data_IF_975042089230
#
_entry.id   IF_975042089230
#
_cell.length_a   1.000
_cell.length_b   1.000
_cell.length_c   1.000
_cell.angle_alpha   90.00
_cell.angle_beta   90.00
_cell.angle_gamma   90.00
#
_symmetry.space_group_name_H-M   'P 1'
#
loop_
_entity.id
_entity.type
_entity.pdbx_description
1 polymer ?
#
# COMPACT_ATOMS: atom_id res chain seq x y z
N UNK A 1 -1.68 -42.34 7.18
CA UNK A 1 -0.78 -41.92 8.45
C UNK A 1 -0.21 -40.52 7.78
N UNK A 2 -0.14 -39.49 8.38
CA UNK A 2 0.89 -38.26 8.03
C UNK A 2 1.65 -38.27 8.95
N UNK A 3 3.23 -38.73 8.58
CA UNK A 3 4.10 -39.01 9.55
C UNK A 3 4.94 -37.93 9.91
N UNK A 4 4.76 -36.16 9.50
CA UNK A 4 5.54 -35.59 9.70
C UNK A 4 4.55 -34.40 9.56
N UNK A 5 4.94 -33.26 10.19
CA UNK A 5 4.06 -31.85 10.23
C UNK A 5 4.03 -31.59 8.80
N UNK A 6 4.03 -30.61 8.07
CA UNK A 6 4.11 -29.78 7.00
C UNK A 6 4.95 -28.53 6.86
N UNK A 7 5.18 -28.46 5.70
CA UNK A 7 6.81 -27.90 5.62
C UNK A 7 6.40 -25.80 5.08
N UNK A 8 7.29 -25.29 5.18
CA UNK A 8 7.15 -24.03 4.68
C UNK A 8 7.36 -23.99 2.88
N UNK A 9 7.99 -24.66 2.37
CA UNK A 9 7.69 -24.75 1.59
C UNK A 9 6.17 -25.39 0.70
N UNK A 10 5.27 -26.25 1.33
CA UNK A 10 4.41 -26.73 1.20
C UNK A 10 3.06 -25.24 1.45
N UNK A 11 3.74 -24.77 1.93
CA UNK A 11 3.02 -23.24 2.79
C UNK A 11 3.02 -22.38 1.36
N UNK A 12 4.23 -22.20 0.91
CA UNK A 12 4.68 -21.14 0.02
C UNK A 12 3.82 -21.87 -1.49
N UNK A 13 4.12 -23.01 -1.65
CA UNK A 13 3.11 -23.78 -2.28
C UNK A 13 1.86 -23.59 -2.54
N UNK A 14 1.12 -23.29 -1.64
CA UNK A 14 -0.40 -23.10 -1.40
C UNK A 14 -0.40 -21.97 -1.32
N UNK A 15 0.40 -21.11 -0.85
CA UNK A 15 0.46 -19.46 -1.14
C UNK A 15 0.17 -18.91 -2.53
N UNK A 16 1.00 -19.70 -3.44
CA UNK A 16 1.17 -19.84 -5.10
C UNK A 16 -0.01 -19.75 -6.13
N UNK A 17 -0.97 -20.38 -5.10
CA UNK A 17 -2.38 -20.87 -5.55
C UNK A 17 -3.23 -19.46 -6.26
N UNK A 18 -3.82 -18.43 -7.42
CA UNK A 18 -4.62 -17.34 -7.20
C UNK A 18 -6.12 -17.55 -7.08
N UNK A 19 -6.16 -18.93 -7.48
CA UNK A 19 -7.95 -19.37 -7.04
C UNK A 19 -8.28 -19.91 -5.90
N UNK A 20 -9.02 -18.59 -5.54
CA UNK A 20 -9.72 -19.08 -3.88
C UNK A 20 -10.16 -20.37 -3.86
N UNK A 21 -10.79 -20.69 -4.85
CA UNK A 21 -11.93 -21.97 -5.16
C UNK A 21 -11.85 -22.41 -6.86
N UNK A 22 -11.68 -23.38 -7.45
CA UNK A 22 -11.78 -23.35 -8.79
C UNK A 22 -12.98 -24.51 -9.29
N UNK A 23 -13.98 -25.44 -8.45
CA UNK A 23 -14.53 -26.12 -8.49
C UNK A 23 -15.70 -25.62 -7.85
N UNK A 24 -16.55 -26.91 -7.63
CA UNK A 24 -18.06 -27.02 -6.19
C UNK A 24 -17.59 -26.60 -5.30
N UNK A 25 -16.55 -25.42 -4.67
CA UNK A 25 -15.79 -25.80 -3.16
C UNK A 25 -16.62 -27.35 -2.53
N UNK A 26 -15.91 -28.02 -3.01
CA UNK A 26 -15.83 -29.60 -2.15
C UNK A 26 -14.25 -29.99 -1.95
N UNK A 27 -14.21 -31.35 -1.60
CA UNK A 27 -12.92 -31.70 -1.50
C UNK A 27 -12.24 -32.16 -2.76
N UNK A 28 -12.90 -32.46 -3.45
CA UNK A 28 -12.48 -32.76 -5.37
C UNK A 28 -11.66 -31.73 -5.77
N UNK A 29 -12.33 -30.28 -5.28
CA UNK A 29 -11.38 -29.43 -6.28
C UNK A 29 -9.87 -29.56 -6.05
N UNK A 30 -9.32 -29.31 -7.41
CA UNK A 30 -8.03 -29.32 -7.86
C UNK A 30 -7.50 -27.63 -7.95
N UNK A 31 -6.42 -27.47 -8.09
CA UNK A 31 -6.01 -25.99 -8.16
C UNK A 31 -7.02 -25.06 -7.42
N UNK A 32 -7.57 -25.28 -5.75
CA UNK A 32 -8.32 -24.68 -4.81
C UNK A 32 -7.15 -24.13 -3.93
N UNK A 33 -7.10 -22.80 -4.06
CA UNK A 33 -6.30 -22.40 -2.37
C UNK A 33 -6.90 -23.20 -1.01
N UNK A 34 -8.18 -22.62 -1.14
CA UNK A 34 -9.02 -23.20 0.22
C UNK A 34 -8.54 -24.74 -0.26
N UNK A 35 -9.31 -25.20 -1.20
CA UNK A 35 -9.00 -27.06 -0.93
C UNK A 35 -7.25 -27.56 -0.69
N UNK A 36 -6.29 -26.55 -0.85
CA UNK A 36 -4.93 -27.02 -0.87
C UNK A 36 -4.53 -26.71 0.19
N UNK A 37 -5.22 -25.56 1.40
CA UNK A 37 -4.52 -25.36 2.72
C UNK A 37 -5.47 -26.26 3.46
N UNK A 38 -6.98 -26.34 3.32
CA UNK A 38 -7.48 -27.20 4.51
C UNK A 38 -6.94 -28.73 4.32
N UNK A 39 -6.27 -28.74 2.83
CA UNK A 39 -5.37 -30.44 3.32
C UNK A 39 -6.15 -31.18 1.97
N UNK A 40 -7.09 -31.16 1.56
CA UNK A 40 -7.68 -32.46 0.95
C UNK A 40 -7.18 -32.38 -0.68
N UNK A 41 -6.33 -31.62 -0.70
CA UNK A 41 -5.65 -31.38 -2.43
C UNK A 41 -3.74 -31.65 -1.75
N UNK A 42 -3.31 -32.03 -2.64
CA UNK A 42 -1.26 -32.16 -2.35
C UNK A 42 -0.80 -30.88 -2.39
N UNK A 43 -0.28 -30.19 -1.36
CA UNK A 43 0.38 -28.93 -1.52
C UNK A 43 1.72 -29.14 -2.31
N UNK A 44 1.71 -29.61 -3.30
CA UNK A 44 2.92 -29.69 -4.00
C UNK A 44 2.15 -29.57 -5.97
N UNK A 45 1.06 -29.89 -6.18
CA UNK A 45 0.51 -30.01 -7.50
C UNK A 45 -1.05 -29.83 -7.13
N UNK A 46 -1.41 -29.39 -6.20
CA UNK A 46 -3.02 -28.90 -6.28
C UNK A 46 -4.14 -29.87 -6.42
N UNK A 47 -3.83 -31.22 -6.52
CA UNK A 47 -3.98 -32.09 -7.16
C UNK A 47 -4.98 -33.25 -5.50
N UNK A 48 -6.01 -32.78 -5.69
CA UNK A 48 -6.91 -33.54 -4.55
C UNK A 48 -7.13 -34.94 -4.39
N UNK A 49 -7.04 -35.41 -3.33
CA UNK A 49 -6.64 -36.64 -3.02
C UNK A 49 -6.94 -37.10 -1.78
N UNK A 50 -8.21 -38.28 -2.00
CA UNK A 50 -8.87 -38.47 -0.78
C UNK A 50 -7.95 -39.16 0.13
N UNK A 51 -6.91 -40.05 -0.06
CA UNK A 51 -5.85 -40.98 0.71
C UNK A 51 -4.81 -40.22 1.49
N UNK A 52 -4.93 -38.62 1.38
CA UNK A 52 -4.23 -38.24 1.78
C UNK A 52 -4.38 -36.70 2.79
N UNK A 53 -3.48 -35.93 2.88
CA UNK A 53 -4.10 -35.09 4.15
C UNK A 53 -2.74 -34.33 4.27
N UNK A 54 -2.76 -32.74 3.60
CA UNK A 54 -1.61 -31.86 3.67
C UNK A 54 -2.10 -30.70 4.91
N UNK A 55 -1.24 -29.93 4.78
CA UNK A 55 -1.33 -28.73 5.64
C UNK A 55 -2.43 -28.62 6.71
N UNK A 56 -3.50 -28.36 7.24
CA UNK A 56 -4.49 -28.48 7.96
C UNK A 56 -4.71 -29.61 8.68
N UNK A 57 -5.24 -30.52 7.42
CA UNK A 57 -5.72 -31.83 7.93
C UNK A 57 -4.52 -32.71 8.56
N UNK A 58 -3.47 -32.70 8.05
CA UNK A 58 -1.80 -33.21 8.25
C UNK A 58 -1.76 -33.17 9.78
N UNK A 59 -1.51 -31.71 10.48
CA UNK A 59 -1.85 -31.44 11.77
C UNK A 59 -2.57 -31.87 12.93
N UNK A 60 -3.69 -32.16 12.33
CA UNK A 60 -4.77 -32.79 13.39
C UNK A 60 -4.99 -33.85 13.23
N UNK A 61 -3.86 -34.91 12.02
CA UNK A 61 -4.03 -36.44 12.57
C UNK A 61 -2.69 -36.78 13.12
N UNK A 62 -1.63 -35.68 12.81
CA UNK A 62 -0.24 -35.72 13.30
C UNK A 62 -0.16 -35.76 15.04
N UNK A 63 -1.14 -34.98 15.08
CA UNK A 63 -1.41 -34.72 16.64
C UNK A 63 -2.25 -35.88 17.24
N UNK A 64 -2.90 -36.62 16.99
CA UNK A 64 -3.84 -37.93 17.20
C UNK A 64 -4.56 -37.40 18.18
N UNK A 65 -5.45 -38.21 18.96
CA UNK A 65 -5.96 -38.21 19.90
C UNK A 65 -7.21 -37.08 19.83
N UNK A 66 -7.37 -36.58 20.42
CA UNK A 66 -8.54 -35.40 20.92
C UNK A 66 -8.79 -34.66 18.97
N UNK A 67 -7.03 -34.00 18.71
CA UNK A 67 -7.06 -33.21 17.51
C UNK A 67 -7.47 -33.80 16.15
N UNK A 68 -7.44 -35.61 16.26
CA UNK A 68 -7.60 -36.25 15.17
C UNK A 68 -8.82 -36.24 14.89
N UNK A 69 -9.98 -36.00 15.67
CA UNK A 69 -11.46 -36.64 15.78
C UNK A 69 -12.01 -34.91 15.11
N UNK A 70 -12.89 -34.78 13.81
CA UNK A 70 -13.62 -33.64 13.62
C UNK A 70 -14.12 -32.78 14.52
N UNK A 71 -15.00 -33.79 15.44
CA UNK A 71 -16.09 -33.18 16.54
C UNK A 71 -15.52 -32.99 18.18
N UNK A 72 -14.34 -33.35 18.49
CA UNK A 72 -13.78 -33.29 19.35
C UNK A 72 -12.61 -32.55 19.48
N UNK A 73 -12.03 -31.97 17.95
CA UNK A 73 -10.29 -31.21 18.17
C UNK A 73 -10.51 -30.15 18.75
N UNK A 74 -11.64 -29.09 19.03
CA UNK A 74 -11.66 -28.13 19.76
C UNK A 74 -11.71 -28.10 21.30
N UNK A 75 -11.77 -29.48 21.47
CA UNK A 75 -12.00 -29.42 23.31
C UNK A 75 -9.88 -29.49 23.28
N UNK A 76 -9.16 -29.52 22.67
CA UNK A 76 -7.68 -29.68 22.83
C UNK A 76 -7.48 -27.84 22.05
N UNK A 77 -6.57 -27.77 23.50
CA UNK A 77 -6.17 -26.14 23.52
C UNK A 77 -5.46 -25.48 22.14
N UNK A 78 -4.65 -26.95 21.95
CA UNK A 78 -3.94 -26.52 20.40
C UNK A 78 -4.80 -26.62 18.92
N UNK A 79 -5.78 -26.36 19.02
CA UNK A 79 -6.88 -26.42 17.94
C UNK A 79 -7.12 -24.58 17.75
N UNK A 80 -7.02 -23.96 19.18
CA UNK A 80 -6.87 -22.66 18.81
C UNK A 80 -5.32 -22.28 18.31
N UNK A 81 -4.76 -22.88 18.26
CA UNK A 81 -3.17 -21.89 17.83
C UNK A 81 -3.03 -22.67 16.52
N UNK A 82 -3.69 -23.72 16.23
CA UNK A 82 -3.46 -24.51 15.15
C UNK A 82 -4.26 -22.73 13.93
N UNK A 83 -5.56 -23.19 14.29
CA UNK A 83 -6.13 -22.29 13.17
C UNK A 83 -5.91 -21.00 13.68
N UNK A 84 -5.56 -19.96 14.38
CA UNK A 84 -4.73 -18.52 14.24
C UNK A 84 -3.69 -18.81 13.23
N UNK A 85 -3.30 -20.15 12.57
CA UNK A 85 -1.61 -20.19 11.89
C UNK A 85 -2.46 -20.12 10.72
N UNK A 86 -3.87 -21.13 10.37
CA UNK A 86 -4.23 -21.26 9.19
C UNK A 86 -4.84 -20.23 8.80
N UNK A 87 -5.66 -19.39 9.53
CA UNK A 87 -5.66 -17.95 9.37
C UNK A 87 -4.73 -17.10 9.01
N UNK A 88 -3.76 -17.33 9.39
CA UNK A 88 -2.42 -16.10 8.98
C UNK A 88 -2.44 -16.49 7.68
N UNK A 89 -2.12 -17.80 7.55
CA UNK A 89 -2.29 -18.24 5.86
C UNK A 89 -3.11 -17.77 5.16
N UNK A 90 -4.26 -17.81 5.31
CA UNK A 90 -5.46 -17.18 4.33
C UNK A 90 -5.16 -15.76 4.28
N UNK A 91 -4.47 -14.93 5.63
CA UNK A 91 -4.52 -13.89 5.66
C UNK A 91 -3.08 -13.17 4.72
N UNK A 92 -2.23 -14.11 4.71
CA UNK A 92 -0.95 -14.22 3.55
C UNK A 92 -1.62 -14.24 2.17
N UNK A 93 -2.65 -15.10 2.00
CA UNK A 93 -3.39 -15.24 0.88
C UNK A 93 -4.14 -13.96 -0.15
N UNK A 94 -4.74 -13.18 0.87
CA UNK A 94 -5.61 -11.99 0.84
C UNK A 94 -4.80 -10.78 0.37
N UNK A 95 -3.45 -10.75 1.51
CA UNK A 95 -2.67 -9.80 1.08
C UNK A 95 -2.22 -9.66 -0.28
N UNK A 96 -1.88 -10.71 -0.26
CA UNK A 96 -0.44 -11.13 -1.66
C UNK A 96 -1.78 -11.69 -3.08
N UNK A 97 -3.08 -11.82 -3.18
CA UNK A 97 -3.83 -11.75 -4.65
C UNK A 97 -4.85 -10.43 -4.36
N UNK A 98 -5.48 -10.04 -3.38
CA UNK A 98 -6.20 -9.09 -3.24
C UNK A 98 -7.16 -8.96 -4.47
N UNK A 99 -8.17 -10.49 -4.16
CA UNK A 99 -9.02 -11.07 -5.05
C UNK A 99 -10.42 -10.49 -4.71
N UNK A 100 -11.05 -10.30 -5.55
CA UNK A 100 -12.33 -9.83 -5.52
C UNK A 100 -13.57 -11.12 -4.79
N UNK A 101 -14.45 -10.18 -4.16
CA UNK A 101 -15.52 -11.09 -3.46
C UNK A 101 -16.07 -11.83 -4.30
N UNK A 102 -16.06 -11.96 -5.37
CA UNK A 102 -17.12 -12.57 -6.42
C UNK A 102 -15.76 -13.67 -6.85
N UNK A 103 -15.03 -13.96 -6.00
CA UNK A 103 -14.04 -15.27 -6.42
C UNK A 103 -14.58 -16.54 -5.28
N UNK A 104 -15.23 -15.98 -4.14
CA UNK A 104 -16.17 -16.62 -3.53
C UNK A 104 -17.62 -17.12 -3.82
N UNK A 105 -18.13 -18.58 -4.35
CA UNK A 105 -18.93 -19.06 -5.14
C UNK A 105 -20.36 -18.31 -4.38
N UNK A 106 -21.32 -17.55 -5.03
CA UNK A 106 -22.14 -17.15 -4.69
C UNK A 106 -23.11 -18.24 -4.78
N UNK A 107 -23.29 -19.06 -5.06
CA UNK A 107 -24.17 -20.66 -5.12
C UNK A 107 -23.26 -21.76 -6.15
N UNK A 108 -24.16 -22.86 -5.84
CA UNK A 108 -23.30 -24.32 -6.22
C UNK A 108 -22.62 -24.93 -5.45
N UNK A 109 -22.06 -24.20 -3.87
CA UNK A 109 -21.40 -24.76 -3.01
C UNK A 109 -22.19 -25.83 -2.02
N UNK A 110 -21.63 -26.62 -1.38
CA UNK A 110 -21.98 -27.63 -0.36
C UNK A 110 -23.00 -26.45 0.21
N UNK A 111 -24.22 -27.23 0.80
CA UNK A 111 -25.09 -26.46 1.72
C UNK A 111 -24.21 -25.57 3.03
N UNK A 112 -24.76 -24.30 3.23
CA UNK A 112 -23.72 -23.83 4.39
C UNK A 112 -22.32 -22.59 3.27
N UNK A 113 -21.77 -23.09 2.37
CA UNK A 113 -20.76 -22.83 1.85
C UNK A 113 -21.03 -21.55 1.09
N UNK A 114 -22.28 -21.17 0.20
CA UNK A 114 -22.48 -20.44 -0.59
C UNK A 114 -21.84 -19.21 -0.04
N UNK A 115 -21.56 -18.14 -0.58
CA UNK A 115 -21.03 -16.49 0.17
C UNK A 115 -21.68 -16.02 0.97
N UNK A 116 -23.17 -16.54 0.04
CA UNK A 116 -24.50 -15.48 1.74
C UNK A 116 -25.20 -16.20 2.40
N UNK A 117 -24.52 -17.52 2.25
CA UNK A 117 -24.98 -18.41 3.42
C UNK A 117 -24.41 -17.85 4.76
N UNK A 118 -25.59 -17.85 5.68
CA UNK A 118 -25.18 -17.61 6.97
C UNK A 118 -24.13 -19.02 7.99
N UNK A 119 -23.15 -18.25 8.46
CA UNK A 119 -22.34 -19.63 9.32
C UNK A 119 -23.20 -20.25 10.44
N UNK A 120 -23.21 -21.14 10.39
CA UNK A 120 -24.19 -21.93 11.06
C UNK A 120 -22.77 -22.67 12.38
N UNK A 121 -23.24 -22.49 13.86
CA UNK A 121 -24.20 -21.77 15.12
C UNK A 121 -24.56 -20.50 15.17
N UNK A 122 -23.44 -19.42 14.24
CA UNK A 122 -22.96 -17.83 15.38
C UNK A 122 -24.86 -17.38 15.35
N UNK A 123 -24.66 -16.68 16.40
CA UNK A 123 -25.33 -15.60 16.68
C UNK A 123 -24.47 -14.61 17.41
N UNK A 124 -24.79 -12.99 17.05
CA UNK A 124 -25.83 -13.05 15.58
C UNK A 124 -25.63 -13.44 14.42
N UNK A 125 -26.21 -13.41 13.64
CA UNK A 125 -26.28 -13.91 11.93
C UNK A 125 -24.93 -13.53 11.03
N UNK A 126 -24.22 -14.02 11.00
CA UNK A 126 -22.88 -13.60 10.08
C UNK A 126 -23.11 -14.31 8.72
N UNK A 127 -22.62 -14.05 7.87
CA UNK A 127 -22.53 -14.06 6.03
C UNK A 127 -20.58 -15.00 6.04
N UNK A 128 -20.60 -16.20 4.95
CA UNK A 128 -19.39 -16.76 4.69
C UNK A 128 -18.65 -15.16 4.19
N UNK A 129 -19.15 -14.46 3.39
CA UNK A 129 -18.54 -13.01 2.57
C UNK A 129 -18.03 -12.09 3.41
N UNK A 130 -18.62 -12.01 4.90
CA UNK A 130 -18.42 -10.77 5.68
C UNK A 130 -16.78 -11.23 5.95
N UNK A 131 -16.22 -12.18 6.23
CA UNK A 131 -15.19 -12.89 6.25
C UNK A 131 -14.37 -13.11 5.59
N UNK A 132 -14.54 -13.00 4.05
CA UNK A 132 -13.78 -12.91 3.16
C UNK A 132 -12.82 -11.34 2.52
N UNK A 133 -12.27 -11.05 3.72
CA UNK A 133 -11.85 -9.97 4.02
C UNK A 133 -10.54 -9.80 4.74
N UNK A 134 -9.62 -8.53 4.62
CA UNK A 134 -8.09 -8.18 5.39
C UNK A 134 -8.56 -8.22 7.09
N UNK A 135 -7.99 -9.23 8.04
CA UNK A 135 -7.79 -9.41 9.26
C UNK A 135 -8.05 -7.93 9.53
N UNK A 136 -7.19 -6.38 8.99
CA UNK A 136 -7.11 -5.39 9.61
C UNK A 136 -8.72 -4.64 9.84
N UNK A 137 -9.65 -5.16 8.69
CA UNK A 137 -11.02 -5.07 8.29
C UNK A 137 -11.98 -5.42 9.59
N UNK A 138 -11.19 -6.73 10.23
CA UNK A 138 -12.00 -7.21 11.45
C UNK A 138 -11.47 -6.90 13.20
N UNK A 139 -10.54 -5.98 12.47
CA UNK A 139 -9.90 -5.25 14.36
C UNK A 139 -8.73 -5.73 14.65
N UNK A 140 -8.30 -6.90 14.16
CA UNK A 140 -6.71 -7.60 14.18
C UNK A 140 -5.79 -7.85 13.09
N UNK A 141 -4.53 -7.75 13.56
CA UNK A 141 -3.28 -8.11 12.69
C UNK A 141 -2.12 -9.28 12.98
N UNK A 142 -1.23 -9.79 11.62
CA UNK A 142 -0.44 -10.93 12.56
C UNK A 142 1.08 -10.10 12.76
N UNK A 143 1.46 -9.95 13.89
CA UNK A 143 2.19 -9.56 14.01
C UNK A 143 3.44 -9.96 12.61
N UNK A 144 4.21 -10.96 11.85
CA UNK A 144 5.03 -10.99 10.91
C UNK A 144 4.96 -10.49 9.59
N UNK A 145 3.58 -10.33 9.28
CA UNK A 145 2.73 -9.72 8.39
C UNK A 145 2.93 -8.14 8.14
N UNK A 146 2.86 -7.61 9.39
CA UNK A 146 3.13 -6.15 9.63
C UNK A 146 4.47 -5.60 8.60
N UNK A 147 3.49 -5.04 7.40
CA UNK A 147 4.39 -4.19 6.44
C UNK A 147 5.53 -3.68 7.40
N UNK A 148 6.66 -3.70 7.34
CA UNK A 148 7.41 -2.11 7.86
C UNK A 148 7.14 -0.67 7.85
N UNK A 149 6.71 -0.35 8.37
CA UNK A 149 5.49 1.07 8.09
C UNK A 149 6.53 1.78 7.22
N UNK A 150 4.92 2.04 6.26
CA UNK A 150 4.64 3.30 5.43
C UNK A 150 4.38 4.48 5.83
N UNK A 151 3.97 3.85 7.53
CA UNK A 151 3.45 5.06 8.40
C UNK A 151 5.05 6.22 8.93
N UNK A 152 6.17 4.92 8.51
CA UNK A 152 7.45 5.81 8.29
C UNK A 152 7.50 7.27 7.63
N UNK A 153 7.08 6.90 6.40
CA UNK A 153 7.27 8.27 5.22
C UNK A 153 6.11 9.57 6.11
N UNK A 154 4.93 8.80 5.88
CA UNK A 154 4.11 10.20 6.87
C UNK A 154 4.57 10.82 7.90
N UNK A 155 4.53 9.96 8.97
CA UNK A 155 5.08 10.05 10.54
C UNK A 155 6.62 11.19 9.77
N UNK A 156 6.97 10.88 8.88
CA UNK A 156 8.68 11.82 8.42
C UNK A 156 7.86 13.38 7.79
N UNK A 157 7.12 12.94 7.02
CA UNK A 157 6.73 14.07 6.12
C UNK A 157 5.97 15.25 6.99
N UNK A 158 5.03 14.57 7.63
CA UNK A 158 4.35 15.85 9.07
C UNK A 158 5.10 16.59 9.70
N UNK A 159 6.19 17.08 10.05
CA UNK A 159 6.33 18.07 10.67
C UNK A 159 7.37 18.59 9.66
N UNK A 160 7.74 18.62 8.28
CA UNK A 160 8.34 19.19 7.10
C UNK A 160 6.96 20.30 6.34
N UNK A 161 5.59 19.35 6.39
CA UNK A 161 4.04 20.08 5.96
C UNK A 161 3.79 20.86 6.77
N UNK A 162 3.85 20.69 8.05
CA UNK A 162 3.49 21.35 9.10
C UNK A 162 4.58 22.67 9.18
N UNK A 163 5.60 22.53 9.15
CA UNK A 163 7.24 23.44 9.17
C UNK A 163 6.26 24.53 7.96
N UNK A 164 6.63 24.12 6.59
CA UNK A 164 6.02 24.82 5.04
C UNK A 164 4.81 25.40 5.40
N UNK A 165 3.15 25.21 6.38
CA UNK A 165 2.42 25.60 6.42
C UNK A 165 2.22 27.35 7.25
N UNK A 166 3.18 26.92 8.11
CA UNK A 166 3.99 28.14 9.32
C UNK A 166 4.49 29.26 8.76
N UNK A 167 5.37 28.90 7.71
CA UNK A 167 6.50 29.71 6.72
C UNK A 167 5.52 29.96 5.92
N UNK A 168 4.92 29.82 5.22
CA UNK A 168 3.92 29.76 3.89
C UNK A 168 3.08 31.84 4.23
N UNK A 169 2.51 31.63 4.61
CA UNK A 169 2.09 33.14 5.30
C UNK A 169 2.81 34.38 5.26
N UNK A 170 4.14 33.64 5.55
CA UNK A 170 5.08 35.20 5.61
C UNK A 170 6.25 34.98 4.43
N UNK A 171 6.05 33.96 3.86
CA UNK A 171 7.07 33.82 2.10
C UNK A 171 5.82 34.86 1.12
N UNK A 172 4.34 34.36 0.83
CA UNK A 172 3.49 35.18 0.81
C UNK A 172 3.56 36.71 1.17
N UNK A 173 3.72 37.07 2.15
CA UNK A 173 3.89 38.58 2.39
C UNK A 173 4.69 39.50 2.27
N UNK A 174 6.06 38.38 1.67
CA UNK A 174 7.04 38.81 1.45
C UNK A 174 6.90 39.07 0.18
N UNK A 175 6.81 38.16 -0.48
CA UNK A 175 6.50 37.73 -2.07
C UNK A 175 5.27 39.79 -2.64
N UNK A 176 4.34 39.90 -1.63
CA UNK A 176 3.50 40.92 -1.64
C UNK A 176 4.42 41.93 -1.48
N UNK A 177 5.08 42.40 -0.66
CA UNK A 177 5.91 43.66 -0.02
C UNK A 177 6.73 43.80 -1.05
N UNK A 178 7.55 43.24 -1.91
CA UNK A 178 8.53 43.03 -2.69
C UNK A 178 7.83 43.36 -4.02
N UNK A 179 6.96 42.80 -4.22
CA UNK A 179 5.93 43.14 -5.54
C UNK A 179 5.49 44.63 -5.35
N UNK A 180 5.37 45.45 -4.52
CA UNK A 180 4.61 46.74 -3.89
C UNK A 180 6.51 47.51 -4.03
N UNK A 181 7.05 47.42 -3.53
CA UNK A 181 8.36 48.18 -3.58
C UNK A 181 8.83 48.45 -4.97
N UNK A 182 8.62 47.47 -5.81
CA UNK A 182 9.34 47.30 -7.01
C UNK A 182 8.73 47.78 -7.65
N UNK A 183 6.93 47.98 -7.50
CA UNK A 183 6.29 48.79 -8.66
C UNK A 183 6.53 50.16 -8.43
N UNK A 184 6.69 50.61 -6.82
CA UNK A 184 7.09 52.05 -6.57
C UNK A 184 8.42 52.87 -6.98
N UNK A 185 9.42 52.07 -6.68
CA UNK A 185 11.01 52.21 -7.27
C UNK A 185 10.57 52.39 -8.76
N UNK A 186 10.09 51.63 -9.47
CA UNK A 186 10.27 51.76 -11.36
C UNK A 186 8.96 53.22 -11.34
N UNK A 187 8.11 53.20 -10.57
CA UNK A 187 7.16 54.35 -10.99
C UNK A 187 8.58 55.83 -10.86
N UNK A 188 8.60 55.98 -8.99
CA UNK A 188 9.75 56.89 -9.42
C UNK A 188 10.48 56.83 -9.95
N UNK A 189 11.47 56.02 -10.71
CA UNK A 189 12.18 56.15 -11.87
C UNK A 189 11.85 57.14 -13.18
N UNK A 190 10.59 56.19 -13.50
CA UNK A 190 9.64 56.84 -14.04
C UNK A 190 9.58 58.43 -14.38
N UNK A 191 8.76 58.29 -13.16
CA UNK A 191 7.90 59.95 -12.90
C UNK A 191 9.78 60.65 -12.54
N UNK A 192 11.04 60.19 -12.37
CA UNK A 192 12.30 60.91 -12.45
C UNK A 192 12.74 61.20 -14.15
N UNK A 193 12.70 60.18 -14.59
CA UNK A 193 12.81 60.45 -16.08
C UNK A 193 12.12 61.17 -16.69
N UNK A 194 10.93 60.99 -16.48
CA UNK A 194 9.61 62.21 -17.03
C UNK A 194 9.84 63.54 -16.61
N UNK A 195 10.19 63.68 -15.51
CA UNK A 195 10.33 65.22 -15.26
C UNK A 195 11.88 65.58 -15.93
N UNK A 196 12.86 64.52 -15.96
CA UNK A 196 14.15 65.27 -16.73
C UNK A 196 13.88 65.71 -17.82
N UNK A 197 13.18 64.73 -18.75
CA UNK A 197 12.89 64.80 -20.20
C UNK A 197 11.79 65.75 -20.26
N UNK A 198 11.11 66.42 -19.57
CA UNK A 198 10.01 67.74 -19.20
C UNK A 198 11.15 69.05 -19.37
N UNK A 199 12.41 69.18 -18.41
CA UNK A 199 13.05 69.92 -18.46
C UNK A 199 14.33 70.31 -19.22
N UNK A 200 14.56 69.60 -20.26
CA UNK A 200 15.30 69.68 -21.11
C UNK A 200 15.28 69.97 -22.44
N UNK A 201 14.75 71.31 -22.30
CA UNK A 201 14.30 72.29 -23.73
C UNK A 201 14.75 73.37 -23.90
N UNK A 202 16.02 73.71 -23.88
CA UNK A 202 16.94 74.92 -24.11
C UNK A 202 18.49 74.43 -23.95
N UNK A 203 19.49 74.26 -24.29
CA UNK A 203 20.56 75.17 -24.80
C UNK A 203 21.08 74.10 -25.39
N UNK A 204 21.18 74.62 -26.98
CA UNK A 204 22.24 74.11 -27.67
C UNK A 204 23.19 75.18 -27.97
N UNK A 205 24.42 74.88 -27.93
CA UNK A 205 25.15 75.85 -29.07
C UNK A 205 26.13 74.71 -30.22
N UNK A 206 25.47 75.10 -31.58
CA UNK A 206 26.42 74.77 -32.86
C UNK A 206 27.93 74.72 -32.17
N UNK A 207 28.65 73.90 -32.73
CA UNK A 207 29.46 73.85 -33.69
C UNK A 207 30.40 72.57 -34.15
N UNK A 208 30.11 73.06 -35.26
CA UNK A 208 30.83 71.76 -35.99
C UNK A 208 32.42 71.83 -36.05
N UNK A 209 33.14 70.87 -36.53
CA UNK A 209 34.61 70.83 -37.00
C UNK A 209 35.51 69.89 -35.92
N UNK A 210 36.72 69.38 -35.99
CA UNK A 210 36.80 68.37 -37.17
C UNK A 210 38.04 67.15 -36.38
N UNK A 211 38.20 66.38 -37.41
CA UNK A 211 39.31 65.46 -37.27
C UNK A 211 39.40 64.12 -36.46
N UNK A 212 39.65 63.16 -36.80
CA UNK A 212 40.62 61.82 -37.26
C UNK A 212 41.90 62.28 -35.88
N UNK A 213 42.34 61.74 -35.37
CA UNK A 213 43.07 60.14 -35.54
C UNK A 213 43.61 59.70 -34.11
N UNK A 214 43.40 58.12 -34.30
CA UNK A 214 44.53 57.10 -34.06
C UNK A 214 44.90 57.22 -32.78
N UNK A 215 44.60 56.44 -31.67
CA UNK A 215 45.14 55.21 -31.12
C UNK A 215 46.73 55.28 -31.13
N UNK A 216 47.23 54.88 -29.55
CA UNK A 216 48.12 53.65 -29.55
C UNK A 216 49.50 54.41 -27.96
N UNK A 217 48.56 53.74 -26.70
CA UNK A 217 49.89 52.89 -25.99
C UNK A 217 50.84 53.55 -25.40
N UNK A 218 50.99 53.92 -24.42
CA UNK A 218 52.10 53.16 -23.93
C UNK A 218 52.14 53.46 -21.33
N UNK A 219 52.67 51.99 -21.33
CA UNK A 219 52.76 52.38 -20.00
C UNK A 219 53.96 53.47 -19.20
N UNK A 220 53.92 53.51 -17.73
CA UNK A 220 55.60 52.73 -17.10
C UNK A 220 55.13 53.57 -15.59
N UNK A 221 55.09 52.42 -14.76
CA UNK A 221 55.52 52.78 -13.43
C UNK A 221 56.58 53.28 -12.64
N UNK A 222 56.95 54.43 -12.19
CA UNK A 222 57.59 54.31 -10.71
C UNK A 222 56.93 54.45 -9.41
#
# INVERSE_FOLDING_TARGET
>A
MTPRLPSSAEVEFCLSLTQYESGSMDKMANYSFRNTLEGFADPQTAISNISQSGLHNALHIYMNGSMSQVQGSANDPIFVLHHAFVDSIFEQWLRRHRPMLEVYPAANAPIGHNRENYMVPFIPLYRNGEFFKPSRELGYDYDYLQEPALDSFQEFLIPYLEQARQIWAWLVGAAVVGGIVTAVLTGLILACRKKRRGTSSEIQPLLIESEDYNNVTYQSNF
#
